data_IF_502992072866
#
_entry.id   IF_502992072866
#
_cell.length_a   1.000
_cell.length_b   1.000
_cell.length_c   1.000
_cell.angle_alpha   90.00
_cell.angle_beta   90.00
_cell.angle_gamma   90.00
#
_symmetry.space_group_name_H-M   'P 1'
#
loop_
_entity.id
_entity.type
_entity.pdbx_description
1 polymer ?
#
# COMPACT_ATOMS: atom_id res chain seq x y z
N UNK A 1 21.25 -12.48 18.73
CA UNK A 1 20.10 -11.31 18.48
C UNK A 1 18.93 -11.92 18.62
N UNK A 2 18.58 -12.07 19.86
CA UNK A 2 16.94 -12.49 19.96
C UNK A 2 16.03 -12.14 19.16
N UNK A 3 15.66 -12.97 18.63
CA UNK A 3 13.82 -12.77 17.67
C UNK A 3 12.82 -11.93 18.26
N UNK A 4 13.08 -11.23 19.59
CA UNK A 4 11.95 -10.85 20.15
C UNK A 4 11.15 -9.24 19.48
N UNK A 5 11.93 -8.89 18.55
CA UNK A 5 11.40 -7.34 17.90
C UNK A 5 10.54 -7.66 16.68
N UNK A 6 10.45 -8.92 16.34
CA UNK A 6 9.42 -8.93 14.96
C UNK A 6 7.91 -9.32 14.92
N UNK A 7 7.33 -8.54 14.30
CA UNK A 7 5.66 -8.64 14.60
C UNK A 7 5.42 -9.64 13.20
N UNK A 8 4.63 -10.95 14.02
CA UNK A 8 4.45 -12.06 12.92
C UNK A 8 3.49 -11.62 12.50
N UNK A 9 2.21 -10.50 12.22
CA UNK A 9 1.22 -10.52 11.58
C UNK A 9 1.63 -9.34 10.76
N UNK A 10 2.75 -8.73 11.41
CA UNK A 10 3.45 -7.48 10.27
C UNK A 10 3.79 -8.29 8.89
N UNK A 11 4.75 -9.17 9.31
CA UNK A 11 5.41 -9.96 8.41
C UNK A 11 4.66 -10.66 7.64
N UNK A 12 3.52 -11.48 7.90
CA UNK A 12 2.38 -11.84 7.08
C UNK A 12 2.05 -11.48 6.23
N UNK A 13 1.02 -9.92 6.70
CA UNK A 13 0.57 -8.86 5.69
C UNK A 13 1.36 -8.12 5.09
N UNK A 14 2.66 -7.99 5.03
CA UNK A 14 3.95 -7.57 4.31
C UNK A 14 4.82 -8.47 3.28
N UNK A 15 5.03 -9.72 3.87
CA UNK A 15 6.03 -10.68 2.94
C UNK A 15 5.28 -10.85 1.47
N UNK A 16 5.90 -11.12 0.32
CA UNK A 16 5.06 -11.28 -0.59
C UNK A 16 5.84 -12.55 -1.31
N UNK A 17 4.75 -13.07 -2.05
CA UNK A 17 5.41 -14.76 -2.58
C UNK A 17 4.94 -15.96 -1.89
N UNK A 18 3.94 -15.67 -1.49
CA UNK A 18 3.54 -16.97 -0.77
C UNK A 18 3.20 -18.37 -2.02
N UNK A 19 3.33 -19.48 -1.71
CA UNK A 19 2.69 -20.25 -2.63
C UNK A 19 1.27 -20.77 -1.82
N UNK A 20 0.62 -21.30 -2.76
CA UNK A 20 -0.61 -21.94 -2.83
C UNK A 20 -1.38 -22.19 -1.30
N UNK A 21 0.04 -23.51 -0.98
CA UNK A 21 -0.15 -23.99 0.37
C UNK A 21 0.43 -23.01 1.56
N UNK A 22 1.08 -21.47 1.64
CA UNK A 22 1.49 -20.58 2.36
C UNK A 22 0.61 -19.76 2.40
N UNK A 23 -0.21 -19.52 1.21
CA UNK A 23 -1.08 -18.58 1.41
C UNK A 23 -2.49 -19.28 2.14
N UNK A 24 -2.86 -20.82 2.06
CA UNK A 24 -3.85 -20.85 2.67
C UNK A 24 -3.60 -20.93 4.24
N UNK A 25 -2.22 -21.10 4.49
CA UNK A 25 -1.85 -20.96 6.24
C UNK A 25 -2.03 -19.01 6.14
N UNK A 26 -1.52 -18.72 5.74
CA UNK A 26 -1.65 -16.79 5.89
C UNK A 26 -3.72 -17.09 6.16
N UNK A 27 -4.31 -17.38 5.15
CA UNK A 27 -5.49 -16.87 5.06
C UNK A 27 -6.39 -17.61 6.37
N UNK A 28 -6.11 -18.97 7.15
CA UNK A 28 -6.48 -19.23 7.78
C UNK A 28 -5.72 -18.65 9.51
N UNK A 29 -4.61 -18.20 9.46
CA UNK A 29 -4.39 -17.22 10.84
C UNK A 29 -5.28 -15.76 10.64
N UNK A 30 -5.59 -15.42 9.55
CA UNK A 30 -5.89 -13.98 9.45
C UNK A 30 -7.70 -14.34 9.86
N UNK A 31 -8.35 -14.96 9.42
CA UNK A 31 -9.71 -15.49 9.48
C UNK A 31 -9.74 -16.51 10.90
N UNK A 32 -8.87 -16.73 11.56
CA UNK A 32 -9.02 -17.24 13.36
C UNK A 32 -8.20 -16.67 14.13
N UNK A 33 -7.88 -15.29 14.08
CA UNK A 33 -6.65 -14.73 14.99
C UNK A 33 -6.72 -15.25 16.28
N UNK A 34 -8.29 -15.60 16.53
CA UNK A 34 -8.03 -16.03 18.50
C UNK A 34 -7.90 -17.45 18.88
N UNK A 35 -7.50 -18.21 17.63
CA UNK A 35 -7.35 -19.80 17.59
C UNK A 35 -6.11 -20.15 17.35
N UNK A 36 -5.35 -19.92 15.84
CA UNK A 36 -4.41 -19.82 15.27
C UNK A 36 -3.08 -19.72 16.65
N UNK A 37 -3.03 -18.79 16.97
CA UNK A 37 -1.74 -18.95 18.32
C UNK A 37 -2.00 -19.92 19.19
N UNK A 38 -3.13 -20.94 19.46
CA UNK A 38 -2.99 -21.64 20.76
C UNK A 38 -2.70 -23.28 19.44
N UNK A 39 -3.18 -23.26 18.31
CA UNK A 39 -2.66 -24.43 17.27
C UNK A 39 -1.24 -24.99 17.67
N UNK A 40 -1.21 -26.54 17.83
CA UNK A 40 0.29 -26.77 17.00
C UNK A 40 0.19 -26.28 15.85
N UNK A 41 1.79 -26.80 15.09
CA UNK A 41 1.88 -27.10 14.31
C UNK A 41 1.12 -28.17 13.26
N UNK A 42 0.85 -29.42 13.64
CA UNK A 42 0.33 -30.57 13.37
C UNK A 42 -1.24 -29.79 13.03
N UNK A 43 -1.68 -28.99 14.02
CA UNK A 43 -3.04 -28.94 14.13
C UNK A 43 -3.19 -27.45 13.30
N UNK A 44 -2.48 -26.54 13.02
CA UNK A 44 -2.30 -25.57 11.94
C UNK A 44 -2.25 -26.13 10.69
N UNK A 45 -1.71 -27.10 10.62
CA UNK A 45 -1.11 -27.87 8.60
C UNK A 45 -2.09 -28.50 8.30
N UNK A 46 -3.35 -28.86 9.29
CA UNK A 46 -4.64 -30.03 9.11
C UNK A 46 -6.07 -28.54 8.91
N UNK A 47 -5.97 -27.75 9.81
CA UNK A 47 -6.60 -26.59 9.43
C UNK A 47 -6.72 -25.76 8.22
N UNK A 48 -5.31 -25.22 7.53
CA UNK A 48 -4.71 -24.97 6.43
C UNK A 48 -4.59 -25.60 5.29
N UNK A 49 -5.53 -27.06 5.56
CA UNK A 49 -4.97 -27.95 4.57
C UNK A 49 -3.83 -27.90 3.93
N UNK A 50 -2.40 -28.28 4.58
CA UNK A 50 -1.23 -28.04 4.29
C UNK A 50 -0.48 -29.43 4.91
N UNK A 51 0.90 -29.49 4.88
CA UNK A 51 1.56 -30.18 5.67
C UNK A 51 2.30 -29.68 6.62
N UNK A 52 3.01 -30.37 8.08
CA UNK A 52 3.46 -29.46 8.92
C UNK A 52 5.21 -28.88 8.72
N UNK A 53 5.38 -30.10 7.52
CA UNK A 53 6.82 -29.38 6.66
C UNK A 53 6.40 -27.96 6.44
N UNK A 54 5.40 -27.74 5.83
CA UNK A 54 5.12 -26.79 5.03
C UNK A 54 4.73 -25.23 6.08
N UNK A 55 4.39 -25.69 6.87
CA UNK A 55 4.13 -24.83 8.33
C UNK A 55 5.65 -24.34 8.82
N UNK A 56 6.25 -25.07 8.87
CA UNK A 56 7.71 -25.01 9.40
C UNK A 56 8.51 -24.25 8.51
N UNK A 57 8.49 -24.53 6.82
CA UNK A 57 8.60 -23.53 5.91
C UNK A 57 8.25 -22.10 6.12
N UNK A 58 7.35 -21.90 6.11
CA UNK A 58 6.64 -20.73 6.29
C UNK A 58 7.27 -20.07 7.16
N UNK A 59 7.13 -20.66 8.29
CA UNK A 59 8.00 -19.80 9.64
C UNK A 59 9.49 -19.44 9.42
N UNK A 60 10.05 -20.16 8.63
CA UNK A 60 11.82 -19.65 8.32
C UNK A 60 11.80 -18.75 7.27
N UNK A 61 10.59 -18.81 6.37
CA UNK A 61 10.63 -17.99 5.35
C UNK A 61 10.04 -16.35 5.80
N UNK A 62 9.13 -15.96 6.92
CA UNK A 62 9.17 -15.28 7.42
C UNK A 62 9.95 -14.62 8.44
N UNK A 63 11.40 -15.72 8.40
CA UNK A 63 12.50 -15.47 9.81
C UNK A 63 12.61 -15.33 10.77
N UNK A 64 11.34 -16.28 11.02
CA UNK A 64 11.68 -16.77 12.27
C UNK A 64 12.20 -18.51 12.66
N UNK A 65 13.04 -18.68 13.46
CA UNK A 65 13.90 -19.78 13.36
C UNK A 65 13.33 -21.26 14.09
N UNK A 66 12.01 -20.80 14.45
CA UNK A 66 10.78 -22.24 14.79
C UNK A 66 9.75 -21.72 14.61
N UNK A 67 8.91 -22.77 14.50
CA UNK A 67 6.92 -22.51 15.01
C UNK A 67 6.86 -22.05 16.10
N UNK A 68 7.24 -22.39 17.26
CA UNK A 68 7.05 -21.69 18.89
C UNK A 68 7.49 -20.43 18.41
N UNK A 69 8.97 -19.90 17.98
CA UNK A 69 9.02 -18.17 18.06
C UNK A 69 7.92 -17.36 17.30
N UNK A 70 7.59 -18.40 16.18
CA UNK A 70 6.90 -17.26 15.52
C UNK A 70 5.48 -17.62 16.23
N UNK A 71 4.86 -18.46 16.83
CA UNK A 71 3.50 -18.80 17.60
C UNK A 71 3.74 -17.46 18.53
N UNK A 72 4.92 -17.81 19.45
CA UNK A 72 5.02 -16.41 20.36
C UNK A 72 4.94 -15.06 20.19
N UNK A 73 5.35 -14.74 18.80
CA UNK A 73 5.38 -13.16 18.15
C UNK A 73 3.74 -13.71 17.64
N UNK A 74 3.12 -14.27 16.95
CA UNK A 74 2.07 -14.39 16.72
C UNK A 74 0.81 -13.91 17.98
N UNK A 75 0.89 -14.51 19.24
CA UNK A 75 -0.03 -14.51 20.61
C UNK A 75 0.57 -13.10 20.92
N UNK A 76 1.93 -12.69 21.21
CA UNK A 76 2.35 -11.37 21.58
C UNK A 76 1.49 -10.30 20.86
N UNK A 77 1.72 -10.50 19.71
CA UNK A 77 1.13 -9.39 18.63
C UNK A 77 -0.51 -9.15 18.92
N UNK A 78 -1.13 -10.41 18.85
CA UNK A 78 -2.53 -10.22 19.45
C UNK A 78 -2.83 -10.04 20.60
N UNK A 79 -2.04 -10.29 21.61
CA UNK A 79 -2.35 -9.92 22.97
C UNK A 79 -2.13 -8.45 23.48
N UNK A 80 -1.40 -7.92 22.80
CA UNK A 80 -1.39 -6.62 22.52
C UNK A 80 -2.32 -5.96 21.91
N UNK A 81 -2.64 -6.34 21.18
CA UNK A 81 -4.04 -5.68 20.37
C UNK A 81 -5.35 -6.21 21.12
N UNK A 82 -5.33 -7.11 22.09
CA UNK A 82 -6.07 -7.33 23.17
C UNK A 82 -6.10 -6.92 24.40
N UNK A 83 -4.79 -6.47 24.90
CA UNK A 83 -4.97 -6.05 25.68
C UNK A 83 -5.41 -3.84 25.94
N UNK A 84 -4.89 -3.33 24.60
CA UNK A 84 -5.75 -2.63 24.10
C UNK A 84 -7.21 -2.78 23.94
N UNK A 85 -7.71 -3.73 24.02
CA UNK A 85 -9.39 -3.96 24.32
C UNK A 85 -9.92 -3.69 22.80
N UNK A 86 -8.66 -4.03 21.49
CA UNK A 86 -8.77 -4.06 20.51
C UNK A 86 -9.98 -5.37 19.22
N UNK A 87 -10.91 -5.27 19.24
CA UNK A 87 -12.05 -6.08 18.51
C UNK A 87 -12.54 -5.65 17.27
N UNK A 88 -12.56 -6.63 15.77
CA UNK A 88 -12.67 -6.33 14.71
C UNK A 88 -14.28 -5.73 14.97
N UNK A 89 -14.92 -5.82 16.25
CA UNK A 89 -16.41 -5.27 15.93
C UNK A 89 -16.39 -3.95 15.82
N UNK A 90 -17.14 -3.54 15.65
CA UNK A 90 -17.47 -1.78 15.44
C UNK A 90 -19.05 -1.83 15.57
N UNK A 91 -19.37 -1.31 16.87
CA UNK A 91 -21.08 -1.16 17.29
C UNK A 91 -21.07 0.29 17.61
N UNK A 92 -22.30 0.86 17.77
CA UNK A 92 -22.86 2.18 18.06
C UNK A 92 -23.04 1.65 19.40
N UNK A 93 -23.51 0.80 19.72
CA UNK A 93 -24.07 0.63 21.42
C UNK A 93 -22.20 0.65 22.10
N UNK A 94 -20.90 0.75 21.48
CA UNK A 94 -19.73 0.83 22.15
C UNK A 94 -19.20 1.69 21.41
N UNK A 95 -19.80 3.12 21.42
CA UNK A 95 -18.91 3.97 20.41
C UNK A 95 -17.57 3.81 20.62
N UNK A 96 -17.08 4.41 21.85
CA UNK A 96 -15.78 4.57 22.28
C UNK A 96 -14.28 3.46 21.80
N UNK A 97 -14.62 2.13 22.03
CA UNK A 97 -14.12 1.47 21.51
C UNK A 97 -13.80 0.64 20.58
N UNK A 98 -15.02 1.10 19.94
CA UNK A 98 -15.32 0.89 18.28
C UNK A 98 -14.00 2.05 17.27
N UNK A 99 -14.39 3.35 17.90
CA UNK A 99 -13.13 4.16 17.75
C UNK A 99 -11.40 3.71 17.73
N UNK A 100 -11.27 3.19 19.06
CA UNK A 100 -10.03 2.58 19.30
C UNK A 100 -9.20 1.62 18.36
N UNK A 101 -10.78 0.26 18.02
CA UNK A 101 -10.48 -0.47 16.78
C UNK A 101 -10.65 -0.27 15.66
N UNK A 102 -11.12 1.09 15.07
CA UNK A 102 -10.71 1.56 13.85
C UNK A 102 -9.15 2.09 13.63
N UNK A 103 -9.20 2.88 14.62
CA UNK A 103 -7.64 3.96 14.62
C UNK A 103 -6.71 2.90 14.64
N UNK A 104 -6.71 1.53 15.56
CA UNK A 104 -5.45 0.55 15.65
C UNK A 104 -5.35 0.00 14.18
N UNK A 105 -6.77 -0.49 14.18
CA UNK A 105 -6.62 -0.69 12.42
C UNK A 105 -5.93 0.01 11.55
N UNK A 106 -6.27 1.25 11.26
CA UNK A 106 -5.59 1.88 10.50
C UNK A 106 -4.09 2.04 10.75
N UNK A 107 -3.62 2.01 12.20
CA UNK A 107 -2.31 2.37 12.17
C UNK A 107 -1.47 1.16 11.94
N UNK A 108 -2.36 0.18 12.44
CA UNK A 108 -1.39 -1.20 11.45
C UNK A 108 -1.01 -1.02 9.99
N UNK A 109 -1.98 -1.24 9.62
CA UNK A 109 -1.94 -0.78 8.09
C UNK A 109 -1.24 0.31 7.60
N UNK A 110 -0.67 1.02 8.11
CA UNK A 110 -0.01 2.72 7.56
C UNK A 110 1.47 1.99 8.14
N UNK A 111 1.52 1.14 9.34
CA UNK A 111 2.97 1.11 10.10
C UNK A 111 3.52 0.17 8.98
N UNK A 112 2.69 -1.56 8.63
CA UNK A 112 2.78 -2.16 7.99
C UNK A 112 3.20 -1.82 6.63
N UNK A 113 2.99 -0.53 5.37
CA UNK A 113 2.51 -0.26 4.54
C UNK A 113 4.14 0.45 4.63
N UNK A 114 5.10 1.07 5.61
CA UNK A 114 5.80 1.91 5.65
C UNK A 114 7.05 1.16 5.67
N UNK A 115 6.99 0.17 6.83
CA UNK A 115 7.92 -0.98 6.92
C UNK A 115 8.25 -1.52 5.43
N UNK A 116 6.90 -1.95 4.59
CA UNK A 116 7.40 -2.47 3.86
C UNK A 116 7.99 -1.79 1.71
N UNK A 117 8.75 -0.62 2.51
CA UNK A 117 9.34 0.12 1.59
C UNK A 117 10.32 -0.29 1.24
N UNK A 118 10.90 -0.35 0.18
CA UNK A 118 12.20 -0.12 -0.27
C UNK A 118 12.89 0.61 -0.82
N UNK A 119 13.61 0.41 -0.01
CA UNK A 119 14.02 2.42 -0.25
C UNK A 119 15.30 2.42 -1.09
N UNK A 120 15.91 1.63 -1.95
CA UNK A 120 15.84 1.91 -3.44
C UNK A 120 15.06 2.08 -4.42
N UNK A 121 13.70 1.58 -4.27
CA UNK A 121 12.79 2.35 -4.97
C UNK A 121 12.22 2.84 -4.99
N UNK A 122 12.43 3.88 -3.52
CA UNK A 122 11.35 4.90 -3.00
C UNK A 122 12.54 5.87 -3.63
N UNK A 123 14.04 5.58 -3.51
CA UNK A 123 15.02 6.85 -4.42
C UNK A 123 15.38 7.04 -5.74
N UNK A 124 14.71 5.76 -6.29
CA UNK A 124 14.85 6.02 -7.52
C UNK A 124 13.60 6.66 -8.24
N UNK A 125 12.61 6.48 -7.84
CA UNK A 125 11.20 7.04 -7.77
C UNK A 125 11.11 8.49 -7.65
N UNK A 126 11.89 8.84 -6.54
CA UNK A 126 11.90 9.85 -6.13
C UNK A 126 12.90 11.17 -7.50
N UNK A 127 13.86 10.62 -7.34
CA UNK A 127 14.56 10.77 -8.90
C UNK A 127 14.13 10.64 -9.87
N UNK A 128 13.64 9.81 -10.48
CA UNK A 128 12.55 9.86 -11.77
C UNK A 128 11.63 11.21 -11.81
N UNK A 129 11.17 11.60 -10.97
CA UNK A 129 9.80 12.23 -10.85
C UNK A 129 10.13 13.85 -10.28
N UNK A 130 11.69 13.68 -10.23
CA UNK A 130 12.60 15.30 -9.74
C UNK A 130 12.66 15.88 -11.34
N UNK A 131 12.85 14.44 -12.22
CA UNK A 131 13.32 14.55 -13.66
C UNK A 131 12.61 14.54 -14.44
N UNK A 132 11.38 14.42 -13.89
CA UNK A 132 9.90 14.19 -15.05
C UNK A 132 9.69 15.32 -15.96
N UNK A 133 9.75 15.43 -17.15
CA UNK A 133 9.18 15.85 -18.46
C UNK A 133 7.68 16.71 -17.98
N UNK A 134 6.94 15.78 -17.65
CA UNK A 134 5.28 15.53 -17.45
C UNK A 134 5.47 13.83 -16.15
N UNK A 135 4.58 14.53 -15.49
CA UNK A 135 3.98 13.11 -14.69
C UNK A 135 2.32 12.83 -14.38
N UNK A 136 2.13 11.41 -15.16
CA UNK A 136 0.63 11.36 -14.99
C UNK A 136 0.60 10.71 -13.70
N UNK A 137 -0.69 10.76 -13.17
CA UNK A 137 -1.32 10.70 -11.87
C UNK A 137 -2.94 9.52 -12.26
N UNK A 138 -2.46 8.17 -12.73
CA UNK A 138 -4.06 7.59 -13.26
C UNK A 138 -4.70 6.53 -12.11
N UNK A 139 -5.85 6.35 -12.22
CA UNK A 139 -6.26 5.72 -10.81
C UNK A 139 -7.64 5.54 -11.30
N UNK A 140 -8.66 4.55 -11.67
CA UNK A 140 -10.16 3.77 -11.28
C UNK A 140 -10.79 3.93 -10.68
N UNK A 141 -11.85 4.34 -10.69
CA UNK A 141 -13.21 4.31 -9.20
C UNK A 141 -13.06 5.16 -8.54
N UNK A 142 -12.62 4.45 -6.81
CA UNK A 142 -12.04 5.12 -5.77
C UNK A 142 -10.96 5.72 -5.16
N UNK A 143 -10.15 5.14 -6.05
CA UNK A 143 -8.55 5.28 -6.67
C UNK A 143 -8.17 6.34 -7.08
N UNK A 144 -9.06 7.50 -7.95
CA UNK A 144 -9.06 8.36 -8.59
C UNK A 144 -9.10 9.94 -7.74
N UNK A 145 -9.33 9.53 -6.46
CA UNK A 145 -9.04 10.60 -5.38
C UNK A 145 -7.76 10.66 -4.87
N UNK A 146 -6.92 9.73 -4.65
CA UNK A 146 -5.57 9.50 -4.47
C UNK A 146 -5.12 10.77 -5.86
N UNK A 147 -5.30 10.16 -6.93
CA UNK A 147 -4.69 10.73 -8.48
C UNK A 147 -4.69 12.07 -7.98
N UNK A 148 -5.73 12.14 -7.99
CA UNK A 148 -6.41 13.99 -7.33
C UNK A 148 -5.47 14.42 -6.47
N UNK A 149 -5.59 14.43 -4.91
CA UNK A 149 -4.71 14.79 -4.34
C UNK A 149 -3.05 14.90 -4.67
N UNK A 150 -2.81 13.29 -5.34
CA UNK A 150 -1.26 14.04 -5.54
C UNK A 150 -0.90 14.66 -6.76
N UNK A 151 -2.12 14.53 -7.93
CA UNK A 151 -1.69 15.84 -9.07
C UNK A 151 -1.55 17.09 -8.58
N UNK A 152 -2.21 17.45 -7.82
CA UNK A 152 -2.43 19.11 -6.61
C UNK A 152 -1.20 19.13 -5.69
N UNK A 153 -1.11 18.62 -5.28
CA UNK A 153 0.24 18.70 -4.39
C UNK A 153 1.71 18.67 -4.94
N UNK A 154 2.01 18.06 -6.39
CA UNK A 154 3.15 17.78 -6.81
C UNK A 154 3.06 18.77 -7.99
N UNK A 155 1.84 19.43 -8.40
CA UNK A 155 1.85 20.48 -9.10
C UNK A 155 2.57 22.07 -7.89
N UNK A 156 1.66 22.23 -7.05
CA UNK A 156 2.32 22.76 -6.17
C UNK A 156 4.07 22.79 -5.96
N UNK A 157 4.84 21.66 -5.96
CA UNK A 157 6.26 21.60 -6.35
C UNK A 157 6.79 22.34 -7.34
N UNK A 158 6.19 22.51 -8.59
CA UNK A 158 6.68 23.24 -9.35
C UNK A 158 5.98 22.51 -11.04
N UNK A 159 6.34 20.77 -10.28
CA UNK A 159 6.23 19.64 -11.11
C UNK A 159 4.56 20.01 -11.98
N UNK A 160 4.97 19.43 -13.69
CA UNK A 160 4.25 19.32 -14.66
C UNK A 160 3.10 18.10 -14.31
N UNK A 161 2.36 18.00 -13.75
CA UNK A 161 1.20 16.76 -13.16
C UNK A 161 0.05 16.90 -13.89
N UNK A 162 -0.35 15.52 -14.30
CA UNK A 162 -2.01 15.47 -14.97
C UNK A 162 -2.39 14.37 -14.42
N UNK A 163 -3.65 14.25 -14.02
CA UNK A 163 -4.44 13.38 -13.97
C UNK A 163 -6.10 13.25 -14.80
N UNK A 164 -6.75 12.63 -15.05
CA UNK A 164 -8.11 12.59 -15.55
C UNK A 164 -9.02 11.59 -14.66
N UNK A 165 -10.29 11.89 -14.44
CA UNK A 165 -10.87 10.96 -14.07
C UNK A 165 -12.09 10.04 -15.19
N UNK A 166 -11.58 10.71 -16.21
CA UNK A 166 -12.06 9.65 -17.77
C UNK A 166 -11.16 8.89 -17.98
N UNK A 167 -11.04 7.51 -18.12
CA UNK A 167 -10.42 6.54 -18.37
C UNK A 167 -9.90 6.69 -19.70
N UNK A 168 -10.70 7.02 -20.96
CA UNK A 168 -9.98 7.42 -21.98
C UNK A 168 -9.29 8.51 -22.48
N UNK A 169 -9.30 9.55 -21.49
CA UNK A 169 -8.56 10.72 -21.43
C UNK A 169 -7.43 10.07 -21.15
N UNK A 170 -7.12 9.33 -19.63
CA UNK A 170 -5.84 9.18 -19.18
C UNK A 170 -5.51 8.17 -20.51
N UNK A 171 -6.17 7.43 -20.62
CA UNK A 171 -5.16 6.88 -22.22
C UNK A 171 -5.01 7.21 -22.88
N UNK A 172 -5.63 8.42 -23.36
CA UNK A 172 -4.98 8.96 -24.40
C UNK A 172 -3.69 10.12 -24.44
N UNK A 173 -3.74 9.85 -22.99
CA UNK A 173 -2.66 11.11 -22.21
C UNK A 173 -1.82 10.21 -22.17
N UNK A 174 -1.54 8.96 -21.75
CA UNK A 174 -0.90 8.22 -21.54
C UNK A 174 0.39 7.43 -22.69
N UNK A 175 -0.34 7.57 -24.09
CA UNK A 175 -0.14 7.50 -25.48
C UNK A 175 1.04 9.00 -25.93
N UNK A 176 0.93 9.93 -25.44
CA UNK A 176 1.58 11.36 -26.03
C UNK A 176 2.78 11.27 -24.74
N UNK A 177 3.56 9.97 -23.53
CA UNK A 177 4.48 9.82 -22.90
C UNK A 177 5.78 10.06 -23.39
N UNK A 178 6.76 10.15 -23.18
CA UNK A 178 8.20 10.05 -23.21
C UNK A 178 8.98 9.70 -22.66
N UNK A 179 10.30 8.94 -23.23
CA UNK A 179 11.25 8.77 -22.34
C UNK A 179 12.14 9.88 -21.35
N UNK A 180 11.76 9.34 -20.04
CA UNK A 180 12.21 10.73 -18.88
C UNK A 180 10.77 11.38 -18.59
N UNK A 181 9.35 11.42 -19.07
CA UNK A 181 8.27 11.28 -18.10
C UNK A 181 7.90 9.98 -16.98
N UNK A 182 6.97 10.38 -16.68
CA UNK A 182 6.33 9.27 -15.65
C UNK A 182 5.13 9.08 -15.52
N UNK A 183 4.74 7.67 -15.09
CA UNK A 183 3.37 7.32 -14.96
C UNK A 183 2.96 6.72 -13.53
N UNK A 184 2.38 7.36 -12.65
CA UNK A 184 2.03 6.26 -11.66
C UNK A 184 0.43 6.26 -11.58
N UNK A 185 0.56 4.88 -11.45
CA UNK A 185 -0.87 4.04 -11.53
C UNK A 185 -1.21 3.86 -9.98
N UNK A 186 -2.12 4.08 -9.28
CA UNK A 186 -2.60 3.33 -8.37
C UNK A 186 -4.00 2.54 -8.55
N UNK A 187 -3.68 1.22 -8.03
CA UNK A 187 -5.02 0.50 -8.13
C UNK A 187 -4.62 -0.73 -6.96
N UNK A 188 -5.60 -0.48 -5.79
CA UNK A 188 -5.54 -1.66 -4.81
C UNK A 188 -5.13 -3.12 -5.30
N UNK A 189 -6.18 -3.75 -6.48
CA UNK A 189 -5.78 -4.85 -6.70
C UNK A 189 -4.95 -5.06 -8.03
N UNK A 190 -4.29 -3.91 -8.42
CA UNK A 190 -3.51 -4.39 -9.60
C UNK A 190 -4.43 -5.13 -10.70
N UNK A 191 -5.44 -5.27 -10.99
CA UNK A 191 -6.41 -5.84 -11.73
C UNK A 191 -7.06 -5.40 -13.32
N UNK A 192 -7.21 -4.09 -12.72
CA UNK A 192 -7.87 -2.68 -13.59
C UNK A 192 -7.54 -2.86 -15.04
N UNK A 193 -8.23 -3.64 -16.18
CA UNK A 193 -8.18 -3.75 -17.69
C UNK A 193 -7.79 -2.21 -18.43
N UNK A 194 -8.60 -1.01 -17.78
CA UNK A 194 -8.25 -0.16 -18.09
C UNK A 194 -6.64 0.60 -17.54
N UNK A 195 -6.05 0.17 -16.50
CA UNK A 195 -4.85 0.80 -15.91
C UNK A 195 -3.78 -0.10 -16.28
N UNK A 196 -3.88 -1.38 -16.67
CA UNK A 196 -2.85 -1.94 -17.93
C UNK A 196 -2.75 -1.71 -19.12
N UNK A 197 -4.03 -1.22 -19.53
CA UNK A 197 -3.79 -0.34 -20.85
C UNK A 197 -3.02 0.93 -20.86
N UNK A 198 -3.09 2.01 -19.75
CA UNK A 198 -2.16 2.96 -19.30
C UNK A 198 -0.56 2.33 -19.18
N UNK A 199 -0.94 1.74 -18.52
CA UNK A 199 0.96 1.15 -18.26
C UNK A 199 1.40 0.60 -19.36
N UNK A 200 0.82 -0.51 -20.37
CA UNK A 200 1.51 -0.77 -21.98
C UNK A 200 1.47 0.68 -22.48
N UNK A 201 0.63 1.31 -22.66
CA UNK A 201 0.75 2.38 -23.72
C UNK A 201 2.20 3.43 -22.84
N UNK A 202 2.21 4.02 -21.67
CA UNK A 202 3.21 4.23 -21.45
C UNK A 202 5.05 3.69 -21.74
N UNK A 203 5.02 2.23 -21.40
CA UNK A 203 5.77 1.44 -21.47
C UNK A 203 6.74 1.52 -22.78
N UNK A 204 5.37 1.64 -23.93
CA UNK A 204 5.46 1.57 -25.24
C UNK A 204 6.40 2.46 -25.83
N UNK A 205 5.58 4.27 -24.97
CA UNK A 205 6.53 5.14 -25.49
C UNK A 205 7.54 5.46 -24.78
N UNK A 206 8.34 4.39 -23.84
CA UNK A 206 9.56 4.53 -23.44
C UNK A 206 9.31 5.34 -21.69
N UNK A 207 8.36 5.93 -21.42
CA UNK A 207 7.67 6.60 -19.92
C UNK A 207 8.19 5.58 -19.05
N UNK A 208 8.32 6.00 -17.63
CA UNK A 208 9.09 5.32 -16.84
C UNK A 208 7.09 5.01 -16.06
N UNK A 209 7.30 3.86 -15.70
CA UNK A 209 5.72 2.89 -14.69
C UNK A 209 6.15 2.67 -13.53
N UNK A 210 5.60 4.07 -12.58
CA UNK A 210 5.61 2.89 -11.19
C UNK A 210 4.22 2.98 -10.92
N UNK A 211 3.80 1.54 -10.11
CA UNK A 211 2.48 1.23 -9.41
C UNK A 211 2.51 1.01 -8.10
N UNK A 212 1.35 1.85 -7.13
CA UNK A 212 1.07 2.03 -6.16
C UNK A 212 -0.13 0.87 -5.80
N UNK A 213 0.05 -0.36 -5.77
CA UNK A 213 -0.57 -2.08 -5.32
C UNK A 213 -0.68 -2.57 -3.85
N UNK A 214 -1.95 -3.29 -3.35
CA UNK A 214 -1.81 -4.12 -2.43
C UNK A 214 -1.15 -5.41 -2.82
N UNK A 215 -1.32 -5.69 -4.36
CA UNK A 215 -0.68 -7.11 -4.58
C UNK A 215 0.55 -6.94 -6.27
N UNK A 216 1.55 -7.22 -5.37
CA UNK A 216 3.13 -6.84 -6.01
C UNK A 216 2.79 -7.79 -7.46
N UNK A 217 2.41 -8.97 -7.24
CA UNK A 217 2.03 -9.80 -8.24
C UNK A 217 0.70 -9.67 -9.60
N UNK A 218 0.09 -8.30 -9.35
CA UNK A 218 -0.52 -8.26 -10.11
C UNK A 218 -0.18 -8.43 -11.51
N UNK A 219 -1.15 -8.23 -12.76
CA UNK A 219 -1.08 -8.30 -13.60
C UNK A 219 -0.81 -6.29 -14.40
N UNK A 220 -1.02 -5.41 -13.29
CA UNK A 220 -0.44 -4.29 -13.38
C UNK A 220 1.05 -4.06 -12.56
N UNK A 221 1.65 -4.72 -11.98
CA UNK A 221 2.47 -4.42 -11.17
C UNK A 221 4.01 -5.04 -11.87
N UNK A 222 3.57 -6.25 -12.58
CA UNK A 222 4.33 -6.94 -13.73
C UNK A 222 4.71 -6.35 -14.79
N UNK A 223 3.99 -4.95 -15.23
CA UNK A 223 4.40 -3.65 -16.30
C UNK A 223 5.26 -2.90 -15.73
N UNK A 224 4.85 -2.62 -14.36
CA UNK A 224 5.53 -1.56 -13.24
C UNK A 224 7.32 -1.69 -13.83
N UNK A 225 8.17 -0.93 -13.48
CA UNK A 225 9.46 -0.41 -13.54
C UNK A 225 9.70 -0.63 -11.85
N UNK A 226 8.49 -0.05 -11.16
CA UNK A 226 8.65 -0.03 -9.51
C UNK A 226 7.61 -0.08 -9.26
N UNK A 227 7.27 -0.57 -7.92
CA UNK A 227 6.20 -0.97 -7.29
C UNK A 227 6.26 -0.55 -5.98
N UNK A 228 5.62 0.14 -5.37
CA UNK A 228 5.05 -0.13 -3.98
C UNK A 228 3.95 -0.78 -3.43
N UNK A 229 3.97 -1.73 -2.22
CA UNK A 229 2.77 -2.21 -1.73
C UNK A 229 2.54 -1.80 -1.10
N UNK A 230 1.03 -1.63 -0.77
CA UNK A 230 0.34 -1.00 0.49
C UNK A 230 -0.35 -2.07 0.87
N UNK A 231 -0.39 -1.94 1.62
CA UNK A 231 -1.01 -2.76 3.14
C UNK A 231 -2.88 -2.72 3.46
N UNK A 232 -3.39 -3.33 3.39
CA UNK A 232 -5.15 -3.15 3.69
C UNK A 232 -5.81 -4.59 4.24
N UNK A 233 -6.24 -4.36 5.50
CA UNK A 233 -6.92 -5.83 6.38
C UNK A 233 -8.37 -5.46 5.83
N UNK A 234 -8.93 -4.39 5.08
CA UNK A 234 -10.67 -4.48 4.76
C UNK A 234 -10.96 -5.81 3.69
N UNK A 235 -11.94 -6.59 4.82
CA UNK A 235 -12.07 -7.77 4.13
C UNK A 235 -14.10 -7.33 3.36
N UNK A 236 -13.92 -6.14 2.82
CA UNK A 236 -15.53 -5.39 2.53
C UNK A 236 -16.16 -6.08 1.35
N UNK A 237 -15.88 -6.98 0.43
CA UNK A 237 -16.88 -7.65 -0.50
C UNK A 237 -16.38 -9.14 -0.62
N UNK A 238 -17.32 -9.85 -0.75
CA UNK A 238 -17.35 -11.25 -1.27
C UNK A 238 -16.35 -11.73 -2.18
N UNK A 239 -15.71 -10.74 -3.31
CA UNK A 239 -14.91 -10.96 -4.00
C UNK A 239 -13.09 -10.72 -3.17
N UNK A 240 -13.07 -10.07 -2.80
CA UNK A 240 -11.94 -9.32 -1.67
C UNK A 240 -10.98 -8.65 -2.85
N UNK A 241 -11.65 -8.41 -3.96
CA UNK A 241 -10.60 -7.54 -4.42
C UNK A 241 -10.70 -5.57 -4.77
N UNK A 242 -12.32 -5.59 -3.53
CA UNK A 242 -12.14 -3.64 -3.06
C UNK A 242 -11.53 -3.96 -1.52
N UNK A 243 -10.96 -2.47 -1.75
CA UNK A 243 -10.67 -2.24 -0.68
C UNK A 243 -11.41 -0.37 -0.53
N UNK A 244 -12.09 0.02 0.17
CA UNK A 244 -12.33 1.46 0.62
C UNK A 244 -11.56 2.16 0.84
N UNK A 245 -10.21 1.65 1.67
CA UNK A 245 -9.43 2.91 2.49
C UNK A 245 -9.04 3.05 1.21
N UNK A 246 -8.29 4.20 1.11
CA UNK A 246 -6.90 4.89 0.41
C UNK A 246 -6.06 5.03 1.02
N UNK A 247 -6.20 4.99 2.49
CA UNK A 247 -5.25 5.18 3.50
C UNK A 247 -3.73 5.04 3.09
N UNK A 248 -3.61 3.69 2.84
CA UNK A 248 -2.24 2.99 2.37
C UNK A 248 -1.61 4.15 1.10
N UNK A 249 -2.29 3.97 0.33
CA UNK A 249 -1.79 4.61 -0.93
C UNK A 249 -1.85 5.95 -1.06
N UNK A 250 -2.60 6.95 0.11
CA UNK A 250 -2.42 7.87 -0.01
C UNK A 250 -0.98 8.22 1.06
N UNK A 251 -0.91 7.27 2.12
CA UNK A 251 0.89 7.56 2.79
C UNK A 251 1.92 7.11 1.75
N UNK A 252 1.97 6.38 0.58
CA UNK A 252 2.98 6.30 -0.40
C UNK A 252 3.37 7.46 -0.96
N UNK A 253 2.04 8.56 -1.05
CA UNK A 253 2.16 9.69 -2.16
C UNK A 253 2.63 10.92 -1.18
N UNK A 254 2.40 10.41 0.52
CA UNK A 254 3.15 11.75 1.25
C UNK A 254 4.11 10.97 1.31
N UNK A 255 4.41 10.20 1.73
CA UNK A 255 6.40 9.77 1.75
C UNK A 255 6.83 10.36 0.39
N UNK A 256 6.41 9.80 -0.90
CA UNK A 256 6.73 10.23 -2.35
C UNK A 256 7.54 12.11 -1.87
N UNK A 257 5.99 12.53 -1.87
CA UNK A 257 6.37 13.71 -1.28
C UNK A 257 7.11 14.72 -0.72
N UNK A 258 7.30 14.04 0.22
CA UNK A 258 8.09 14.49 1.45
C UNK A 258 9.37 14.47 1.35
N UNK A 259 10.03 13.14 0.51
CA UNK A 259 11.17 13.45 -0.03
C UNK A 259 11.63 14.38 -1.41
N UNK A 260 10.26 14.39 -2.13
CA UNK A 260 10.80 15.08 -3.13
C UNK A 260 10.95 16.64 -2.89
N UNK A 261 10.10 17.60 -1.78
CA UNK A 261 9.85 18.63 -1.07
C UNK A 261 11.40 19.31 -1.07
N UNK A 262 12.31 18.44 -0.64
CA UNK A 262 13.92 18.89 0.11
C UNK A 262 14.60 18.86 -1.37
N UNK A 263 14.31 17.89 -2.53
CA UNK A 263 14.96 17.71 -3.65
C UNK A 263 14.59 18.69 -4.57
N UNK A 264 13.69 19.39 -4.38
CA UNK A 264 13.44 20.18 -5.49
C UNK A 264 13.38 21.74 -5.29
N UNK A 265 14.56 22.57 -6.36
CA UNK A 265 15.05 23.66 -5.85
C UNK A 265 14.00 25.13 -5.18
N UNK A 266 13.09 25.08 -6.02
CA UNK A 266 12.47 26.09 -5.88
C UNK A 266 11.05 25.80 -5.94
N UNK A 267 10.81 24.62 -5.01
CA UNK A 267 9.22 23.85 -4.54
C UNK A 267 9.03 24.81 -3.60
N UNK A 268 9.57 25.44 -2.40
CA UNK A 268 8.79 26.25 -1.77
C UNK A 268 8.64 27.76 -2.33
N UNK A 269 9.41 28.73 -3.38
CA UNK A 269 9.16 29.53 -3.74
C UNK A 269 7.88 29.26 -4.60
N UNK A 270 7.49 28.57 -5.54
CA UNK A 270 6.27 27.64 -6.15
C UNK A 270 5.09 27.69 -5.04
N UNK A 271 5.31 26.89 -3.64
CA UNK A 271 4.26 26.71 -2.75
C UNK A 271 4.04 28.15 -2.26
N UNK A 272 5.44 29.01 -1.78
CA UNK A 272 5.02 30.45 -1.53
C UNK A 272 3.91 31.24 -2.25
N UNK A 273 3.83 31.36 -3.59
CA UNK A 273 3.38 31.84 -4.73
C UNK A 273 2.28 31.68 -5.03
N UNK A 274 1.88 30.26 -5.26
CA UNK A 274 0.69 29.69 -4.83
C UNK A 274 -0.43 30.22 -4.09
N UNK A 275 0.33 29.83 -2.92
CA UNK A 275 -0.42 30.23 -1.43
C UNK A 275 -0.88 32.04 -1.74
N UNK A 276 -0.26 32.74 -1.83
CA UNK A 276 -0.29 34.43 -2.34
C UNK A 276 -1.27 34.96 -3.34
N UNK A 277 -1.29 33.74 -4.70
CA UNK A 277 -2.91 33.62 -5.41
C UNK A 277 -4.02 33.57 -5.00
N UNK A 278 -3.92 32.73 -3.88
CA UNK A 278 -5.01 32.06 -3.52
C UNK A 278 -5.91 33.02 -2.02
N UNK A 279 -4.89 33.66 -1.60
CA UNK A 279 -5.10 34.16 -0.58
C UNK A 279 -6.35 35.56 -0.49
N UNK A 280 -6.56 35.76 -1.21
CA UNK A 280 -8.09 37.28 -1.29
C UNK A 280 -8.89 36.15 -1.28
N UNK A 281 -9.15 34.67 -1.40
CA UNK A 281 -10.22 33.43 -0.99
C UNK A 281 -10.59 33.72 -0.25
N UNK A 282 -9.19 33.77 1.13
CA UNK A 282 -9.56 33.78 2.54
C UNK A 282 -10.10 34.72 2.89
N UNK A 283 -11.14 34.49 3.56
CA UNK A 283 -12.11 34.97 4.92
C UNK A 283 -11.31 35.72 5.90
N UNK A 284 -10.77 36.99 5.88
CA UNK A 284 -10.67 37.32 7.15
C UNK A 284 -10.62 37.90 8.05
N UNK A 285 -11.50 37.25 9.11
CA UNK A 285 -12.10 37.90 10.53
C UNK A 285 -11.25 38.74 11.06
#
# INVERSE_FOLDING_TARGET
>A
MTDSSKSALSLISTHQGYSESEQRIVDYILEHQSEAPRLTAAQLSRAAATSEATVSRFCRKLGFGSFRSFQFSLARDLESLRNEGLTDEVSLDNMEQSLKNILAAKVSELNATIDGIDHDTLAAVVHALKNAGVIEFAAVGNTNAVALDATFKFSQLGLRCMTSTISETSIGFALTLRPGDVIVLISNSGKSRRLNRMAKAARDCGATVVVISSDSKSPLARLADYTFNTVNHEALLTTGDFAFSKMSATMIIEVIYNFLLPEIEDAREHISYYEELIQPDKVVE
#
